data_IF_515102206227
#
_entry.id   IF_515102206227
#
_cell.length_a   1.000
_cell.length_b   1.000
_cell.length_c   1.000
_cell.angle_alpha   90.00
_cell.angle_beta   90.00
_cell.angle_gamma   90.00
#
_symmetry.space_group_name_H-M   'P 1'
#
loop_
_entity.id
_entity.type
_entity.pdbx_description
1 polymer ?
#
# COMPACT_ATOMS: atom_id res chain seq x y z
N UNK A 1 -31.67 37.75 -69.74
CA UNK A 1 -30.41 38.43 -70.55
C UNK A 1 -29.87 38.45 -69.46
N UNK A 2 -28.59 38.05 -69.80
CA UNK A 2 -27.11 38.15 -69.30
C UNK A 2 -26.95 37.55 -68.05
N UNK A 3 -26.01 37.02 -67.31
CA UNK A 3 -25.16 35.91 -68.32
C UNK A 3 -24.53 35.39 -67.22
N UNK A 4 -23.46 34.27 -67.48
CA UNK A 4 -22.61 33.69 -66.60
C UNK A 4 -21.67 34.05 -65.58
N UNK A 5 -20.88 33.17 -65.36
CA UNK A 5 -19.88 31.86 -65.41
C UNK A 5 -19.56 31.89 -63.89
N UNK A 6 -18.93 30.36 -63.62
CA UNK A 6 -18.29 29.15 -63.61
C UNK A 6 -17.53 29.09 -62.61
N UNK A 7 -17.33 27.30 -62.04
CA UNK A 7 -15.73 27.03 -61.04
C UNK A 7 -16.17 26.44 -59.83
N UNK A 8 -16.72 25.46 -60.09
CA UNK A 8 -15.76 24.02 -60.19
C UNK A 8 -15.31 23.61 -58.39
N UNK A 9 -16.06 22.24 -57.98
CA UNK A 9 -15.35 21.29 -57.67
C UNK A 9 -15.41 20.76 -56.75
N UNK A 10 -15.38 19.06 -56.06
CA UNK A 10 -15.78 18.21 -55.00
C UNK A 10 -15.87 18.30 -53.68
N UNK A 11 -16.23 17.56 -52.70
CA UNK A 11 -16.18 16.15 -52.95
C UNK A 11 -17.19 15.31 -51.37
N UNK A 12 -18.05 14.64 -52.00
CA UNK A 12 -18.02 13.68 -50.74
C UNK A 12 -18.94 13.55 -49.68
N UNK A 13 -20.85 13.54 -49.67
CA UNK A 13 -20.66 12.45 -49.09
C UNK A 13 -19.80 11.95 -47.67
N UNK A 14 -20.84 11.52 -46.56
CA UNK A 14 -21.86 11.06 -46.17
C UNK A 14 -22.70 11.09 -45.14
N UNK A 15 -24.30 10.73 -45.26
CA UNK A 15 -24.77 10.86 -44.55
C UNK A 15 -25.15 9.25 -43.54
N UNK A 16 -25.09 9.21 -42.32
CA UNK A 16 -25.87 8.64 -41.46
C UNK A 16 -25.92 8.50 -40.25
N UNK A 17 -27.33 8.95 -39.59
CA UNK A 17 -28.24 8.84 -38.21
C UNK A 17 -28.00 7.74 -37.87
N UNK A 18 -28.30 7.63 -36.30
CA UNK A 18 -28.52 6.45 -35.31
C UNK A 18 -29.11 5.34 -35.43
N UNK A 19 -28.42 4.29 -34.39
CA UNK A 19 -29.25 3.94 -33.84
C UNK A 19 -28.29 2.70 -32.44
N UNK A 20 -29.02 2.87 -31.06
CA UNK A 20 -28.92 2.11 -29.90
C UNK A 20 -27.88 0.76 -29.91
N UNK A 21 -27.18 0.20 -29.50
CA UNK A 21 -27.94 -1.11 -28.31
C UNK A 21 -26.55 -1.52 -27.39
N UNK A 22 -27.16 -1.60 -26.41
CA UNK A 22 -26.16 -2.85 -25.19
C UNK A 22 -24.55 -2.67 -24.73
N UNK A 23 -24.62 -2.17 -23.71
CA UNK A 23 -23.14 -2.64 -22.78
C UNK A 23 -23.13 -3.85 -22.39
N UNK A 24 -22.84 -4.98 -23.23
CA UNK A 24 -22.89 -6.14 -22.99
C UNK A 24 -21.85 -6.89 -21.80
N UNK A 25 -22.50 -7.20 -21.02
CA UNK A 25 -21.87 -7.95 -19.55
C UNK A 25 -20.82 -8.96 -19.93
N UNK A 26 -20.37 -9.04 -20.65
CA UNK A 26 -19.01 -10.23 -20.68
C UNK A 26 -17.94 -9.75 -20.91
N UNK A 27 -17.36 -8.31 -19.84
CA UNK A 27 -15.94 -7.80 -19.53
C UNK A 27 -15.68 -7.85 -18.23
N UNK A 28 -16.33 -8.82 -17.75
CA UNK A 28 -16.02 -9.00 -16.41
C UNK A 28 -15.41 -10.12 -15.70
N UNK A 29 -15.59 -10.73 -16.99
CA UNK A 29 -15.40 -12.76 -16.52
C UNK A 29 -14.13 -13.07 -17.21
N UNK A 30 -12.91 -12.47 -17.60
CA UNK A 30 -11.70 -12.32 -17.97
C UNK A 30 -10.30 -12.35 -16.99
N UNK A 31 -10.52 -11.77 -15.95
CA UNK A 31 -9.72 -11.69 -14.71
C UNK A 31 -9.88 -12.75 -13.71
N UNK A 32 -11.21 -13.79 -13.74
CA UNK A 32 -10.69 -15.34 -13.55
C UNK A 32 -9.84 -16.81 -14.30
N UNK A 33 -8.88 -17.15 -13.44
CA UNK A 33 -8.43 -18.38 -14.34
C UNK A 33 -6.82 -17.67 -15.00
N UNK A 34 -5.92 -17.85 -14.01
CA UNK A 34 -4.62 -18.35 -14.03
C UNK A 34 -4.37 -19.22 -12.53
N UNK A 35 -5.08 -20.28 -12.14
CA UNK A 35 -4.21 -20.91 -10.96
C UNK A 35 -4.61 -22.63 -11.42
N UNK A 36 -3.87 -22.69 -12.52
CA UNK A 36 -3.85 -24.10 -13.28
C UNK A 36 -2.37 -24.73 -12.95
N UNK A 37 -2.25 -25.57 -12.61
CA UNK A 37 -1.26 -26.65 -12.29
C UNK A 37 -0.20 -26.85 -11.80
N UNK A 38 -0.14 -27.15 -10.54
CA UNK A 38 0.69 -27.84 -9.38
C UNK A 38 -0.13 -28.71 -8.55
N UNK A 39 -0.51 -29.97 -8.62
CA UNK A 39 -1.27 -31.07 -8.05
C UNK A 39 0.02 -31.99 -7.73
N UNK A 40 0.25 -32.09 -6.93
CA UNK A 40 1.20 -33.22 -6.41
C UNK A 40 1.05 -32.68 -4.54
N UNK A 41 -0.16 -33.37 -3.78
CA UNK A 41 0.04 -33.31 -2.04
C UNK A 41 1.24 -34.48 -1.65
N UNK A 42 2.23 -34.09 -0.95
CA UNK A 42 2.43 -34.84 0.03
C UNK A 42 2.26 -34.04 1.68
N UNK A 43 1.55 -34.97 2.03
CA UNK A 43 0.98 -34.92 3.74
C UNK A 43 1.97 -34.72 4.54
N UNK A 44 2.37 -33.63 5.65
CA UNK A 44 2.89 -33.46 6.35
C UNK A 44 4.53 -32.99 6.46
N UNK A 45 3.53 -30.96 6.34
CA UNK A 45 4.94 -29.98 6.61
C UNK A 45 3.91 -28.93 6.87
N UNK A 46 3.92 -27.92 8.31
CA UNK A 46 3.62 -27.20 8.92
C UNK A 46 4.25 -25.61 7.86
N UNK A 47 3.03 -24.69 7.52
CA UNK A 47 2.81 -23.00 7.12
C UNK A 47 3.94 -22.65 6.70
N UNK A 48 3.60 -22.58 5.21
CA UNK A 48 3.99 -22.62 4.34
C UNK A 48 4.19 -20.49 3.87
N UNK A 49 5.15 -19.55 4.51
CA UNK A 49 5.53 -18.28 4.64
C UNK A 49 5.39 -17.65 2.56
N UNK A 50 4.42 -17.03 2.99
CA UNK A 50 4.38 -16.34 1.63
C UNK A 50 5.26 -15.14 1.31
N UNK A 51 6.58 -15.46 0.96
CA UNK A 51 7.27 -13.89 0.53
C UNK A 51 6.57 -13.29 -0.65
N UNK A 52 6.24 -11.73 -0.54
CA UNK A 52 5.46 -11.43 -1.30
C UNK A 52 6.95 -10.42 -2.39
N UNK A 53 7.06 -11.28 -3.35
CA UNK A 53 7.43 -10.30 -4.72
C UNK A 53 6.47 -9.11 -4.80
N UNK A 54 7.70 -8.14 -5.37
CA UNK A 54 6.90 -7.03 -6.23
C UNK A 54 6.12 -6.97 -6.94
N UNK A 55 5.02 -6.12 -7.20
CA UNK A 55 3.55 -5.99 -8.07
C UNK A 55 4.68 -6.11 -9.33
N UNK A 56 3.70 -6.49 -10.50
CA UNK A 56 4.90 -6.93 -11.61
C UNK A 56 3.80 -5.63 -12.49
N UNK A 57 4.36 -5.01 -13.32
CA UNK A 57 4.34 -4.25 -14.23
C UNK A 57 2.66 -4.26 -14.84
N UNK A 58 1.63 -3.34 -14.50
CA UNK A 58 0.73 -3.42 -15.57
C UNK A 58 0.67 -3.61 -17.48
N UNK A 59 0.61 -4.23 -18.04
CA UNK A 59 0.61 -4.65 -18.92
C UNK A 59 -0.75 -3.37 -19.57
N UNK A 60 0.42 -2.39 -20.51
CA UNK A 60 -0.77 -1.51 -21.22
C UNK A 60 -1.49 -2.06 -22.02
N UNK A 61 -2.79 -1.78 -22.55
CA UNK A 61 -3.67 -2.08 -23.47
C UNK A 61 -3.67 -1.61 -24.89
N UNK A 62 -4.04 -2.21 -25.66
CA UNK A 62 -3.54 -1.70 -27.48
C UNK A 62 -3.85 -0.39 -28.20
N UNK A 63 -4.84 -0.12 -27.11
CA UNK A 63 -5.22 1.64 -27.27
C UNK A 63 -4.47 2.33 -26.91
N UNK A 64 -3.56 1.96 -25.69
CA UNK A 64 -2.86 3.47 -25.28
C UNK A 64 -1.51 3.15 -26.39
N UNK A 65 -1.23 2.42 -27.72
CA UNK A 65 -0.34 2.45 -28.50
C UNK A 65 -1.13 3.91 -29.96
N UNK A 66 -0.09 4.62 -29.85
CA UNK A 66 -0.29 5.51 -31.00
C UNK A 66 -0.31 4.96 -32.35
N UNK A 67 0.33 3.76 -32.80
CA UNK A 67 -0.12 3.41 -34.10
C UNK A 67 0.77 3.41 -34.93
N UNK A 68 1.84 4.55 -34.24
CA UNK A 68 2.61 5.71 -35.62
C UNK A 68 3.83 5.12 -35.57
N UNK A 69 4.18 4.12 -34.99
CA UNK A 69 5.70 3.75 -34.54
C UNK A 69 6.75 4.33 -34.14
N UNK A 70 6.63 5.22 -32.67
CA UNK A 70 6.99 6.19 -31.80
C UNK A 70 8.34 5.53 -31.16
N UNK A 71 9.39 6.05 -30.66
CA UNK A 71 10.25 5.28 -30.42
C UNK A 71 10.36 6.54 -28.86
N UNK A 72 10.74 6.01 -28.03
CA UNK A 72 9.95 4.55 -27.49
C UNK A 72 8.38 3.96 -27.10
N UNK A 73 8.02 3.28 -27.69
CA UNK A 73 6.52 2.93 -27.85
C UNK A 73 6.43 2.37 -26.41
N UNK A 74 4.86 2.47 -25.75
CA UNK A 74 4.04 2.14 -24.77
C UNK A 74 4.89 0.59 -23.92
N UNK A 75 5.04 -0.41 -25.38
CA UNK A 75 5.16 -1.26 -24.83
C UNK A 75 6.65 -1.66 -24.14
N UNK A 76 7.65 -0.63 -25.25
CA UNK A 76 9.08 -0.81 -25.06
C UNK A 76 8.98 -0.07 -23.51
N UNK A 77 8.90 0.37 -22.89
CA UNK A 77 8.35 1.00 -21.75
C UNK A 77 8.02 -0.67 -20.75
N UNK A 78 6.93 -1.33 -21.30
CA UNK A 78 6.39 -1.72 -20.35
C UNK A 78 7.27 -3.62 -20.18
N UNK A 79 8.15 -3.71 -21.64
CA UNK A 79 9.29 -4.45 -21.63
C UNK A 79 10.09 -4.18 -20.95
N UNK A 80 10.63 -2.82 -21.09
CA UNK A 80 12.08 -2.54 -20.03
C UNK A 80 11.34 -2.66 -18.75
N UNK A 81 10.37 -2.67 -18.14
CA UNK A 81 10.18 -2.57 -16.58
C UNK A 81 9.79 -3.57 -16.14
N UNK A 82 9.67 -4.61 -17.60
CA UNK A 82 9.21 -6.05 -16.89
C UNK A 82 10.74 -6.89 -16.79
N UNK A 83 11.18 -6.60 -18.05
CA UNK A 83 13.00 -6.82 -17.55
C UNK A 83 13.66 -6.11 -16.44
N UNK A 84 13.25 -5.22 -16.17
CA UNK A 84 13.67 -4.85 -14.64
C UNK A 84 13.20 -5.40 -13.20
N UNK A 85 11.96 -5.75 -13.19
CA UNK A 85 10.95 -6.25 -12.64
C UNK A 85 11.64 -7.50 -12.45
N UNK A 86 11.80 -8.55 -13.91
CA UNK A 86 11.90 -9.79 -13.48
C UNK A 86 13.63 -10.39 -12.71
N UNK A 87 14.62 -9.18 -13.44
CA UNK A 87 15.63 -9.18 -12.89
C UNK A 87 15.74 -8.92 -11.64
N UNK A 88 15.31 -7.88 -10.83
CA UNK A 88 14.85 -7.60 -9.65
C UNK A 88 14.01 -9.37 -8.47
N UNK A 89 13.04 -9.51 -9.14
CA UNK A 89 12.82 -10.78 -8.63
C UNK A 89 13.63 -11.69 -8.66
N UNK A 90 14.47 -11.70 -9.64
CA UNK A 90 15.57 -12.69 -9.74
C UNK A 90 16.62 -12.78 -8.30
N UNK A 91 17.18 -11.43 -8.73
CA UNK A 91 18.09 -10.85 -7.01
C UNK A 91 17.41 -11.20 -5.52
N UNK A 92 16.36 -10.81 -5.52
CA UNK A 92 15.46 -11.55 -4.05
C UNK A 92 15.91 -12.80 -3.96
N UNK A 93 14.90 -13.48 -5.45
CA UNK A 93 15.10 -15.26 -4.88
C UNK A 93 16.73 -15.45 -4.77
N UNK A 94 17.83 -14.98 -5.58
CA UNK A 94 19.59 -15.36 -5.19
C UNK A 94 19.65 -15.14 -3.76
N UNK A 95 19.26 -13.81 -3.22
CA UNK A 95 19.68 -13.24 -1.67
C UNK A 95 18.75 -14.20 -1.12
N UNK A 96 18.02 -14.77 -1.08
CA UNK A 96 17.35 -16.06 -0.06
C UNK A 96 17.70 -16.94 -0.27
N UNK A 97 18.31 -17.63 -1.24
CA UNK A 97 19.59 -18.61 -1.76
C UNK A 97 20.71 -18.35 -0.87
N UNK A 98 21.41 -17.44 -1.05
CA UNK A 98 22.81 -17.26 -0.57
C UNK A 98 22.92 -17.21 0.55
N UNK A 99 21.42 -16.37 1.61
CA UNK A 99 21.77 -16.88 2.80
C UNK A 99 22.76 -15.96 3.70
N UNK A 100 23.14 -14.59 3.15
CA UNK A 100 23.38 -13.49 3.50
C UNK A 100 22.51 -12.64 4.18
N UNK A 101 22.88 -11.91 5.56
CA UNK A 101 21.57 -11.78 5.95
C UNK A 101 19.98 -12.66 6.24
N UNK A 102 19.97 -13.28 7.87
CA UNK A 102 18.64 -13.65 7.75
C UNK A 102 17.87 -12.20 8.46
N UNK A 103 16.86 -11.84 7.23
CA UNK A 103 16.05 -11.63 7.31
C UNK A 103 14.92 -12.01 7.47
N UNK A 104 14.78 -12.83 8.35
CA UNK A 104 13.46 -13.04 8.62
C UNK A 104 12.30 -12.39 8.35
N UNK A 105 11.34 -12.40 6.78
CA UNK A 105 11.00 -11.73 5.94
C UNK A 105 9.91 -11.33 6.64
N UNK A 106 9.73 -11.11 7.96
CA UNK A 106 8.91 -9.90 8.68
C UNK A 106 9.80 -8.86 9.08
N UNK A 107 9.73 -7.45 8.85
CA UNK A 107 10.27 -6.48 9.23
C UNK A 107 10.50 -5.99 10.52
N UNK A 108 9.34 -6.47 11.08
CA UNK A 108 9.28 -6.53 13.09
C UNK A 108 9.05 -8.00 13.17
N UNK A 109 9.41 -8.43 14.46
CA UNK A 109 9.20 -8.96 15.75
C UNK A 109 9.07 -8.82 16.92
N UNK A 110 8.31 -9.93 17.21
CA UNK A 110 7.42 -9.92 18.41
C UNK A 110 8.29 -10.35 19.45
N UNK A 111 9.18 -10.87 19.86
CA UNK A 111 10.40 -10.56 20.77
C UNK A 111 11.23 -9.84 20.57
N UNK A 112 11.73 -9.32 19.52
CA UNK A 112 13.45 -8.53 19.31
C UNK A 112 12.63 -7.05 19.05
N UNK A 113 13.64 -6.25 19.35
CA UNK A 113 13.48 -4.86 19.11
C UNK A 113 14.05 -4.28 17.88
N UNK A 114 13.72 -3.75 16.68
CA UNK A 114 14.62 -3.25 15.74
C UNK A 114 14.54 -2.06 15.66
N UNK A 115 15.76 -1.44 15.06
CA UNK A 115 15.11 0.67 15.16
C UNK A 115 14.99 1.00 13.72
N UNK A 116 14.33 1.76 13.71
CA UNK A 116 14.16 2.79 12.48
C UNK A 116 14.28 4.48 12.98
N UNK A 117 15.01 5.11 12.13
CA UNK A 117 15.46 6.40 12.10
C UNK A 117 13.77 7.27 12.17
N UNK A 118 13.92 8.39 12.83
CA UNK A 118 12.66 9.41 12.42
C UNK A 118 13.38 10.28 11.43
N UNK A 119 12.81 10.50 10.19
CA UNK A 119 12.67 11.56 9.00
C UNK A 119 12.56 12.69 9.09
N UNK A 120 11.01 12.71 9.99
CA UNK A 120 10.12 13.96 9.88
C UNK A 120 9.53 13.48 11.53
N UNK A 121 9.15 14.85 11.78
CA UNK A 121 8.25 15.13 13.19
C UNK A 121 7.81 16.69 13.00
N UNK A 122 6.39 16.14 12.65
CA UNK A 122 5.46 17.52 12.00
C UNK A 122 4.16 17.62 13.85
N UNK A 123 4.12 19.20 14.23
CA UNK A 123 3.41 19.04 15.18
C UNK A 123 1.48 19.00 13.90
N UNK A 124 0.63 18.65 14.94
CA UNK A 124 -0.49 18.58 14.17
C UNK A 124 -1.51 19.28 15.00
N UNK A 125 -1.43 19.56 16.41
CA UNK A 125 -2.32 19.80 17.07
C UNK A 125 -1.11 20.63 18.84
N UNK A 126 -1.89 21.42 19.23
CA UNK A 126 -1.53 21.92 20.69
C UNK A 126 0.06 20.67 21.56
N UNK A 127 -0.80 20.12 21.28
CA UNK A 127 -0.24 19.06 21.98
C UNK A 127 0.13 17.22 21.50
N UNK A 128 -0.52 16.96 20.44
CA UNK A 128 -0.22 15.95 18.89
C UNK A 128 0.76 16.31 18.07
N UNK A 129 1.82 15.21 18.09
CA UNK A 129 2.86 14.96 16.69
C UNK A 129 2.99 14.20 15.95
N UNK A 130 3.17 13.79 14.90
CA UNK A 130 3.31 12.63 13.46
C UNK A 130 4.66 12.96 13.92
N UNK A 131 4.86 11.65 14.17
CA UNK A 131 6.23 11.14 13.53
C UNK A 131 6.91 10.17 12.43
N UNK A 132 7.37 10.41 11.39
CA UNK A 132 7.57 9.42 10.44
C UNK A 132 8.69 8.72 10.37
N UNK A 133 8.74 7.33 10.48
CA UNK A 133 10.06 6.48 10.38
C UNK A 133 10.21 6.01 9.09
N UNK A 134 11.54 5.90 8.87
CA UNK A 134 11.81 5.06 7.60
C UNK A 134 12.07 3.72 7.69
N UNK A 135 11.52 3.27 6.76
CA UNK A 135 11.40 1.58 6.73
C UNK A 135 12.57 1.19 5.41
N UNK A 136 13.20 0.36 5.39
CA UNK A 136 13.72 0.22 4.23
C UNK A 136 13.49 0.26 2.75
N UNK A 137 14.27 0.02 1.43
CA UNK A 137 13.51 0.59 0.82
C UNK A 137 12.52 -0.39 -0.01
N UNK A 138 11.53 0.01 -0.64
CA UNK A 138 10.30 -1.28 -1.25
C UNK A 138 9.72 -2.09 -0.31
N UNK A 139 10.73 -1.42 1.01
CA UNK A 139 9.36 -2.29 1.96
C UNK A 139 8.31 -1.75 2.91
N UNK A 140 7.17 -2.61 3.53
CA UNK A 140 6.06 -2.13 4.76
C UNK A 140 6.24 -2.67 6.04
N UNK A 141 5.79 -1.91 6.62
CA UNK A 141 5.68 -2.20 8.23
C UNK A 141 5.63 -3.71 8.28
N UNK A 142 4.62 -4.40 7.01
CA UNK A 142 4.41 -5.78 7.35
C UNK A 142 2.99 -5.85 8.61
N UNK A 143 2.05 -5.35 9.12
CA UNK A 143 1.11 -5.11 9.85
C UNK A 143 -0.03 -5.09 8.64
N UNK A 144 -1.22 -6.14 9.86
CA UNK A 144 -2.69 -6.10 8.84
C UNK A 144 -3.55 -5.55 9.69
N UNK A 145 -5.06 -4.70 9.40
CA UNK A 145 -5.59 -3.70 9.93
C UNK A 145 -6.00 -4.40 11.16
N UNK A 146 -5.77 -3.11 12.30
CA UNK A 146 -6.33 -3.36 13.70
C UNK A 146 -4.86 -4.04 14.76
N UNK A 147 -3.78 -4.18 13.82
CA UNK A 147 -2.80 -4.17 14.24
C UNK A 147 -2.02 -3.00 15.03
N UNK A 148 -0.75 -3.25 16.02
CA UNK A 148 -0.08 -2.43 16.93
C UNK A 148 1.52 -2.87 17.20
N UNK A 149 2.23 -1.55 17.19
CA UNK A 149 3.66 -1.70 17.29
C UNK A 149 3.96 -1.85 18.95
N UNK A 150 4.76 -1.75 19.74
CA UNK A 150 5.77 -1.62 20.64
C UNK A 150 7.04 -1.17 20.45
N UNK A 151 6.96 0.47 21.09
CA UNK A 151 7.77 1.21 20.92
C UNK A 151 8.94 1.47 22.56
N UNK A 152 10.01 1.44 22.34
CA UNK A 152 10.54 1.92 23.40
C UNK A 152 11.65 3.14 22.80
N UNK A 153 12.25 4.15 23.72
CA UNK A 153 13.25 4.82 23.83
C UNK A 153 14.78 4.17 24.40
N UNK A 154 15.59 4.28 23.08
CA UNK A 154 16.84 4.02 23.24
C UNK A 154 17.41 4.47 24.12
N UNK A 155 17.54 5.92 24.21
CA UNK A 155 18.01 7.39 24.89
C UNK A 155 18.16 7.24 26.21
N UNK A 156 16.92 5.97 26.88
CA UNK A 156 16.79 5.85 28.28
C UNK A 156 17.17 4.28 28.75
N UNK A 157 18.08 4.76 29.76
CA UNK A 157 18.12 3.52 30.86
C UNK A 157 16.84 2.34 31.21
N UNK A 158 15.61 3.40 31.50
CA UNK A 158 14.50 3.24 31.41
C UNK A 158 13.94 2.36 30.61
N UNK A 159 13.23 0.74 31.02
CA UNK A 159 13.06 -0.11 30.06
C UNK A 159 11.56 0.03 29.86
N UNK A 160 10.38 1.41 29.87
CA UNK A 160 9.58 2.00 29.39
C UNK A 160 8.82 2.00 27.64
N UNK A 161 8.03 0.83 27.56
CA UNK A 161 7.61 0.70 26.44
C UNK A 161 6.16 0.78 26.33
N UNK A 162 5.86 1.62 24.93
CA UNK A 162 3.89 1.80 24.73
C UNK A 162 4.06 1.17 23.63
N UNK A 163 2.55 0.42 23.50
CA UNK A 163 1.79 0.02 22.05
C UNK A 163 1.13 1.76 21.46
N UNK A 164 1.45 1.71 20.38
CA UNK A 164 1.17 2.61 19.28
C UNK A 164 0.43 2.07 18.55
N UNK A 165 -0.65 2.78 17.53
CA UNK A 165 -0.89 2.33 16.03
C UNK A 165 -0.32 2.93 14.78
N UNK A 166 0.11 2.80 14.02
CA UNK A 166 0.07 3.37 13.02
C UNK A 166 -0.78 4.19 12.61
N UNK A 167 -0.95 5.21 11.93
CA UNK A 167 -1.86 6.30 11.24
C UNK A 167 -1.58 6.07 9.49
N UNK A 168 -0.46 5.29 9.17
CA UNK A 168 -0.11 5.23 8.30
C UNK A 168 -0.87 4.15 7.38
N UNK A 169 -0.82 3.87 6.34
CA UNK A 169 -1.61 2.66 5.74
C UNK A 169 -1.19 1.48 5.64
N UNK A 170 -1.39 0.16 5.97
CA UNK A 170 -0.94 -1.05 6.23
C UNK A 170 -0.08 -1.32 4.98
N UNK A 171 0.13 -0.99 3.81
CA UNK A 171 0.84 -1.02 2.49
C UNK A 171 1.66 -0.16 2.41
N UNK A 172 1.47 0.73 3.33
CA UNK A 172 2.71 2.06 2.78
C UNK A 172 3.64 1.79 3.07
N UNK A 173 4.81 1.84 2.00
CA UNK A 173 5.82 1.38 1.13
C UNK A 173 6.95 2.47 1.64
N UNK A 174 8.47 2.44 2.37
CA UNK A 174 9.13 3.28 2.42
C UNK A 174 9.14 3.97 4.05
N UNK A 175 7.52 4.25 4.25
CA UNK A 175 7.52 4.64 5.74
C UNK A 175 6.53 4.16 6.79
N UNK A 176 6.11 4.44 8.13
CA UNK A 176 5.06 4.77 8.94
C UNK A 176 5.03 5.91 9.59
N UNK A 177 3.59 5.71 9.94
CA UNK A 177 3.35 7.90 10.77
C UNK A 177 2.53 7.05 12.08
N UNK A 178 3.62 7.76 13.07
CA UNK A 178 2.65 7.37 14.19
C UNK A 178 2.02 9.05 14.88
N UNK A 179 0.85 8.90 15.20
CA UNK A 179 0.33 10.60 16.02
C UNK A 179 0.23 9.90 17.47
N UNK A 180 1.64 10.45 17.98
CA UNK A 180 1.43 11.19 19.38
C UNK A 180 1.19 11.98 20.51
N UNK A 181 0.57 11.91 21.15
CA UNK A 181 -0.04 13.22 22.35
C UNK A 181 0.92 13.28 23.10
N UNK A 182 1.06 14.28 23.29
CA UNK A 182 2.22 14.37 24.57
C UNK A 182 1.57 15.03 25.99
N UNK A 183 2.13 13.96 27.01
CA UNK A 183 1.50 15.10 28.12
C UNK A 183 2.70 14.88 29.02
N UNK A 184 2.24 16.27 30.08
CA UNK A 184 3.44 16.98 30.46
C UNK A 184 3.97 16.23 31.74
N UNK A 185 3.18 14.98 32.49
CA UNK A 185 3.04 14.49 33.64
C UNK A 185 3.61 13.02 33.03
N UNK A 186 3.46 12.93 31.58
CA UNK A 186 3.44 11.72 30.89
C UNK A 186 5.34 10.79 31.20
N UNK A 187 5.82 9.96 31.42
CA UNK A 187 7.08 9.41 31.70
C UNK A 187 7.22 8.95 30.08
N UNK A 188 6.70 8.28 29.04
CA UNK A 188 6.83 8.36 27.92
C UNK A 188 7.07 9.44 26.89
N UNK A 189 5.80 10.36 27.48
CA UNK A 189 5.94 11.65 26.72
C UNK A 189 7.02 12.77 27.07
N UNK A 190 7.81 12.62 28.37
CA UNK A 190 9.28 13.45 28.74
C UNK A 190 10.40 12.40 27.81
N UNK A 191 9.86 11.60 27.40
CA UNK A 191 11.28 10.50 26.41
C UNK A 191 10.87 11.24 25.46
N UNK A 192 10.13 10.89 24.83
CA UNK A 192 9.46 11.65 22.95
C UNK A 192 9.72 13.12 22.83
N UNK A 193 9.44 14.03 23.75
CA UNK A 193 9.81 15.36 23.56
C UNK A 193 11.13 15.61 22.99
N UNK A 194 12.30 14.77 23.86
CA UNK A 194 13.40 14.40 23.01
C UNK A 194 14.05 13.88 21.88
N UNK A 195 13.03 13.58 21.51
CA UNK A 195 13.49 13.32 19.90
C UNK A 195 13.09 13.74 18.71
N UNK A 196 14.19 13.37 17.87
CA UNK A 196 14.45 15.17 16.66
C UNK A 196 14.32 14.36 15.23
N UNK A 197 14.34 14.30 14.33
CA UNK A 197 14.79 13.81 12.83
C UNK A 197 16.16 13.51 13.03
N UNK A 198 16.17 12.67 12.68
CA UNK A 198 17.47 11.46 12.60
C UNK A 198 17.47 10.91 13.71
N UNK A 199 17.17 10.84 15.12
CA UNK A 199 16.71 9.77 16.10
C UNK A 199 16.16 8.77 15.76
N UNK A 200 16.89 8.06 16.52
CA UNK A 200 16.78 6.28 15.91
C UNK A 200 15.21 5.89 17.36
N UNK A 201 14.36 5.32 17.04
CA UNK A 201 13.77 4.51 17.78
C UNK A 201 13.63 3.30 17.90
N UNK A 202 13.40 2.07 19.09
CA UNK A 202 13.26 0.76 18.36
C UNK A 202 11.65 -0.11 18.75
N UNK A 203 11.70 -0.57 17.85
CA UNK A 203 10.07 -1.26 17.54
C UNK A 203 10.05 -2.54 17.54
N UNK A 204 8.98 -3.29 17.89
CA UNK A 204 8.75 -4.80 17.95
C UNK A 204 7.31 -4.58 17.96
N UNK A 205 6.89 -6.03 17.13
CA UNK A 205 5.46 -6.24 17.05
C UNK A 205 5.53 -7.36 15.60
N UNK A 206 4.49 -7.87 14.73
CA UNK A 206 3.27 -7.04 15.17
C UNK A 206 2.26 -7.42 16.34
N UNK A 207 1.74 -6.50 17.17
CA UNK A 207 0.98 -6.76 17.91
C UNK A 207 -0.56 -6.48 17.60
N UNK A 208 -1.66 -7.57 18.41
CA UNK A 208 -3.33 -7.26 18.12
C UNK A 208 -4.41 -8.27 17.41
N UNK A 209 -5.12 -8.20 18.46
CA UNK A 209 -6.10 -9.70 18.32
C UNK A 209 -7.25 -8.95 17.21
N UNK A 210 -7.57 -7.58 16.96
CA UNK A 210 -8.56 -6.64 16.23
C UNK A 210 -8.20 -7.14 14.43
N UNK A 211 -8.78 -8.42 14.07
CA UNK A 211 -9.13 -8.74 12.76
C UNK A 211 -10.35 -8.03 12.09
N UNK A 212 -9.97 -7.22 10.87
CA UNK A 212 -10.92 -6.98 10.16
C UNK A 212 -10.86 -7.08 8.95
N UNK A 213 -11.73 -7.94 8.15
CA UNK A 213 -11.62 -8.56 6.75
C UNK A 213 -12.90 -7.52 5.87
N UNK A 214 -12.76 -7.33 4.66
CA UNK A 214 -14.09 -7.18 4.13
C UNK A 214 -15.47 -7.67 4.11
N UNK A 215 -16.52 -6.84 3.71
CA UNK A 215 -17.87 -7.31 4.28
C UNK A 215 -18.05 -8.19 5.33
N UNK A 216 -17.03 -7.60 6.77
CA UNK A 216 -16.88 -9.01 7.70
C UNK A 216 -18.05 -8.37 8.54
N UNK A 217 -18.79 -6.72 8.40
CA UNK A 217 -19.64 -6.13 8.69
C UNK A 217 -20.67 -5.61 8.27
N UNK A 218 -21.58 -5.79 8.00
CA UNK A 218 -22.43 -4.71 6.61
C UNK A 218 -22.41 -3.00 7.16
N UNK A 219 -22.50 -2.83 8.43
CA UNK A 219 -22.17 -1.39 9.26
C UNK A 219 -21.08 -1.46 10.42
N UNK A 220 -20.47 -0.61 10.48
CA UNK A 220 -19.49 -0.43 11.29
C UNK A 220 -19.46 0.47 11.87
N UNK A 221 -19.48 1.07 13.28
CA UNK A 221 -19.79 2.27 14.06
C UNK A 221 -18.63 2.96 15.01
N UNK A 222 -17.27 3.57 14.60
CA UNK A 222 -16.27 3.52 15.28
C UNK A 222 -16.32 4.57 16.00
N UNK A 223 -15.91 4.93 17.29
CA UNK A 223 -16.08 6.29 18.36
C UNK A 223 -14.61 6.44 18.83
N UNK A 224 -14.25 7.37 18.49
CA UNK A 224 -12.70 8.02 18.65
C UNK A 224 -12.47 9.57 20.17
N UNK A 225 -11.97 9.24 20.37
CA UNK A 225 -11.53 10.65 20.68
C UNK A 225 -10.27 10.76 20.80
N UNK A 226 -9.33 11.78 20.63
CA UNK A 226 -8.33 12.08 21.00
C UNK A 226 -7.35 11.53 19.26
N UNK A 227 -5.77 10.87 20.54
CA UNK A 227 -4.88 9.55 19.44
C UNK A 227 -5.87 8.55 19.04
N UNK A 228 -6.65 7.81 19.69
CA UNK A 228 -7.86 6.88 19.78
C UNK A 228 -8.57 6.54 18.07
N UNK A 229 -8.48 7.67 17.33
CA UNK A 229 -8.13 8.06 16.10
C UNK A 229 -7.61 6.77 15.16
N UNK A 230 -6.31 6.83 15.69
CA UNK A 230 -5.56 5.76 15.09
C UNK A 230 -5.88 4.56 14.68
N UNK A 231 -6.45 3.48 15.43
CA UNK A 231 -6.93 2.09 15.03
C UNK A 231 -7.88 2.03 13.87
N UNK A 232 -9.02 3.51 14.27
CA UNK A 232 -9.95 3.77 13.51
C UNK A 232 -9.60 4.38 12.08
N UNK A 233 -8.90 5.19 11.71
CA UNK A 233 -8.40 5.22 10.49
C UNK A 233 -7.59 4.01 9.78
N UNK A 234 -6.76 3.00 10.31
CA UNK A 234 -6.35 1.77 9.65
C UNK A 234 -7.49 0.91 8.86
N UNK A 235 -8.44 1.10 10.02
CA UNK A 235 -9.92 0.11 9.67
C UNK A 235 -10.82 1.13 7.97
N UNK A 236 -10.63 2.38 8.21
CA UNK A 236 -11.07 3.14 7.44
C UNK A 236 -10.74 3.02 6.03
N UNK A 237 -8.80 3.19 6.01
CA UNK A 237 -8.73 2.87 5.16
C UNK A 237 -8.24 2.08 4.09
N UNK A 238 -8.46 0.48 5.17
CA UNK A 238 -8.40 -0.24 4.44
C UNK A 238 -10.14 -0.98 3.71
N UNK A 239 -11.12 -0.16 4.08
CA UNK A 239 -12.19 -0.37 3.96
C UNK A 239 -12.24 0.12 2.27
N UNK A 240 -11.75 1.82 2.73
CA UNK A 240 -11.94 2.65 1.34
C UNK A 240 -10.73 2.38 0.37
N UNK A 241 -9.55 1.11 0.41
CA UNK A 241 -8.58 0.92 -0.05
C UNK A 241 -9.00 -0.40 -0.70
N UNK A 242 -10.52 -0.87 -1.16
CA UNK A 242 -10.03 -2.27 -1.27
C UNK A 242 -12.46 -1.69 -2.28
N UNK A 243 -12.20 -2.07 -3.11
CA UNK A 243 -13.93 -1.44 -4.39
C UNK A 243 -14.62 -2.45 -4.01
N UNK A 244 -14.42 -3.69 -3.47
CA UNK A 244 -15.06 -4.81 -3.37
C UNK A 244 -15.46 -4.99 -1.60
N UNK A 245 -15.24 -3.76 -1.01
CA UNK A 245 -16.04 -3.39 0.61
C UNK A 245 -16.51 -2.66 0.67
N UNK A 246 -17.67 -3.66 0.62
CA UNK A 246 -19.32 -2.13 0.87
C UNK A 246 -20.01 -1.88 2.29
N UNK A 247 -18.87 -1.91 3.19
CA UNK A 247 -18.74 -1.94 4.65
C UNK A 247 -19.58 -0.38 4.59
N UNK A 248 -20.53 -0.08 5.39
CA UNK A 248 -21.06 1.09 5.84
C UNK A 248 -20.49 1.86 6.77
N UNK A 249 -19.46 2.59 7.28
CA UNK A 249 -18.99 3.54 8.05
C UNK A 249 -19.65 4.99 8.80
N UNK A 250 -19.82 4.74 9.67
CA UNK A 250 -19.71 5.88 10.69
C UNK A 250 -19.01 6.06 11.94
N UNK A 251 -18.22 7.38 11.48
CA UNK A 251 -17.52 8.32 12.80
C UNK A 251 -17.77 8.91 13.65
N UNK A 252 -17.48 8.97 14.99
CA UNK A 252 -18.19 9.93 16.07
C UNK A 252 -17.03 10.21 16.51
#
# INVERSE_FOLDING_TARGET
MLDADSGNKASGKDKTTHNDLAFNTDKLAKLENCTDDISQEDPDADGSRVISLPCPPLKPEDSDCCGSGCVPCVFDIYEQDLKIWKQECRKIQQNLRNGEDQIDGCLLSESEYRKFQITEVKQETKNSFRYRLQLPEFSSLGLTIGQHIVIRDISNKSSMSRQYTPVSGVNCVGHFDLLIKLYDLGKMSQCIKKWKVGAHIEVRGPFGSLHYSANKYRKLILLAAGTGIAPMSQIIQGILGNEEDDTDVLCM
#
